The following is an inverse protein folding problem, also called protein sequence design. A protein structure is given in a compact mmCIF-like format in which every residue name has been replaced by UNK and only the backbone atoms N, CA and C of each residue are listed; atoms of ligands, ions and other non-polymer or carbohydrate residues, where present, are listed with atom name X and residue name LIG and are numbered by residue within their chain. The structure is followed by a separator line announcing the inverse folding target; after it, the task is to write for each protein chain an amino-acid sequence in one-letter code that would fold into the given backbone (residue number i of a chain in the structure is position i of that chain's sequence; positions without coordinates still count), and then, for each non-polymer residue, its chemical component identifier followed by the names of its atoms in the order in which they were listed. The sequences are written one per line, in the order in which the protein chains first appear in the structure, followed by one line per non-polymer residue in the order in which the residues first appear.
data_IF_865363939867
#
_entry.id   IF_865363939867
#
_cell.length_a   1.000
_cell.length_b   1.000
_cell.length_c   1.000
_cell.angle_alpha   90.00
_cell.angle_beta   90.00
_cell.angle_gamma   90.00
#
_symmetry.space_group_name_H-M   'P 1'
#
loop_
_entity.id
_entity.type
_entity.pdbx_description
1 polymer ?
#
# COMPACT_ATOMS: atom_id res chain seq x y z
N UNK A 1 14.04 10.16 -18.09
CA UNK A 1 14.42 8.76 -18.07
C UNK A 1 15.03 8.35 -20.00
N UNK A 2 14.22 8.75 -20.68
CA UNK A 2 14.99 8.72 -22.24
C UNK A 2 16.41 9.74 -22.03
N UNK A 3 16.32 10.97 -21.51
CA UNK A 3 17.44 11.50 -21.61
C UNK A 3 18.59 11.31 -21.33
N UNK A 4 18.32 10.89 -19.90
CA UNK A 4 19.68 10.24 -19.09
C UNK A 4 20.51 9.21 -19.86
N UNK A 5 19.45 8.61 -20.04
CA UNK A 5 19.92 7.20 -21.08
C UNK A 5 20.40 7.30 -22.54
N UNK A 6 20.11 8.44 -23.43
CA UNK A 6 20.49 9.26 -24.24
C UNK A 6 21.79 9.80 -23.70
N UNK A 7 22.05 10.61 -22.82
CA UNK A 7 23.55 11.49 -22.54
C UNK A 7 24.29 10.29 -21.95
N UNK A 8 23.71 9.44 -21.60
CA UNK A 8 24.65 8.14 -20.87
C UNK A 8 25.14 7.12 -21.88
N UNK A 9 24.35 7.04 -23.03
CA UNK A 9 25.03 6.03 -23.30
C UNK A 9 26.36 7.04 -24.43
N UNK A 10 25.88 8.31 -24.92
CA UNK A 10 27.15 9.25 -25.51
C UNK A 10 28.17 9.22 -25.11
N UNK A 11 28.41 9.36 -23.55
CA UNK A 11 29.43 9.02 -22.94
C UNK A 11 29.77 7.90 -22.68
N UNK A 12 29.23 6.61 -22.57
CA UNK A 12 29.87 5.09 -22.77
C UNK A 12 30.12 5.07 -24.27
N UNK A 13 29.42 5.18 -25.15
CA UNK A 13 30.02 4.82 -26.61
C UNK A 13 30.80 5.88 -27.24
N UNK A 14 31.31 6.95 -26.50
CA UNK A 14 32.33 7.88 -26.76
C UNK A 14 31.45 8.71 -27.92
N UNK A 15 30.37 9.21 -28.39
CA UNK A 15 29.71 9.68 -29.40
C UNK A 15 29.33 11.44 -28.90
N UNK A 16 29.31 11.90 -30.00
CA UNK A 16 28.32 13.46 -29.53
C UNK A 16 27.22 13.85 -29.34
N UNK A 17 27.04 14.58 -28.20
CA UNK A 17 25.67 14.78 -27.70
C UNK A 17 24.59 15.27 -28.87
N UNK A 18 23.66 14.17 -29.41
CA UNK A 18 23.08 14.33 -30.10
C UNK A 18 23.22 13.56 -31.91
N UNK A 19 24.16 12.53 -31.71
CA UNK A 19 24.07 11.27 -33.03
C UNK A 19 23.08 10.70 -32.39
N UNK A 20 22.72 9.96 -31.06
CA UNK A 20 21.62 9.10 -30.75
C UNK A 20 20.62 10.62 -29.88
N UNK A 21 19.26 9.87 -30.03
CA UNK A 21 18.46 9.88 -29.49
C UNK A 21 17.18 8.99 -29.30
N UNK A 22 16.53 9.63 -28.12
CA UNK A 22 15.29 8.51 -27.42
C UNK A 22 14.31 8.88 -27.37
N UNK A 23 13.29 8.38 -27.55
CA UNK A 23 11.79 8.62 -26.69
C UNK A 23 11.11 7.66 -26.22
N UNK A 24 9.38 7.49 -25.97
CA UNK A 24 8.84 6.73 -25.39
C UNK A 24 7.77 6.85 -25.95
N UNK A 25 7.00 5.71 -25.60
CA UNK A 25 5.10 5.89 -25.99
C UNK A 25 4.70 4.62 -25.30
N UNK A 26 3.30 5.07 -24.81
CA UNK A 26 2.54 3.64 -24.36
C UNK A 26 2.11 2.74 -25.01
N UNK A 27 2.22 1.57 -24.51
CA UNK A 27 1.30 0.59 -25.10
C UNK A 27 0.19 0.21 -25.58
N UNK A 28 -0.90 0.76 -26.07
CA UNK A 28 -1.88 0.96 -26.29
C UNK A 28 -3.33 -0.06 -25.95
N UNK A 29 -2.88 -1.54 -26.36
CA UNK A 29 -3.05 -2.73 -26.49
C UNK A 29 -2.99 -3.69 -25.27
N UNK A 30 -1.88 -2.84 -24.45
CA UNK A 30 -1.71 -3.94 -23.03
C UNK A 30 -2.34 -4.03 -22.00
N UNK A 31 -2.69 -5.16 -21.26
CA UNK A 31 -3.44 -5.07 -20.32
C UNK A 31 -2.59 -4.92 -18.99
N UNK A 32 -1.70 -4.48 -19.02
CA UNK A 32 -0.28 -4.48 -18.35
C UNK A 32 0.08 -3.41 -17.96
N UNK A 33 -0.63 -2.23 -18.30
CA UNK A 33 0.15 -0.77 -18.36
C UNK A 33 1.50 -0.35 -19.06
N UNK A 34 2.07 -1.05 -20.50
CA UNK A 34 3.07 -0.79 -20.51
C UNK A 34 3.42 0.22 -21.49
N UNK A 35 5.30 0.74 -21.22
CA UNK A 35 5.73 1.45 -22.00
C UNK A 35 6.85 1.46 -22.86
N UNK A 36 7.06 1.41 -24.05
CA UNK A 36 8.06 1.34 -24.60
C UNK A 36 8.91 2.52 -24.63
N UNK A 37 10.21 2.36 -24.30
CA UNK A 37 11.67 3.25 -24.42
C UNK A 37 12.16 2.82 -25.75
N UNK A 38 12.42 3.57 -26.75
CA UNK A 38 13.16 3.60 -28.27
C UNK A 38 14.17 4.34 -28.36
N UNK A 39 15.32 4.07 -28.93
CA UNK A 39 16.40 4.72 -29.34
C UNK A 39 17.07 4.97 -30.38
N UNK A 40 17.46 5.59 -31.12
CA UNK A 40 17.68 5.98 -32.78
C UNK A 40 18.49 6.24 -32.95
N UNK A 41 19.78 6.42 -34.10
CA UNK A 41 20.50 7.28 -34.56
C UNK A 41 19.75 8.29 -35.50
N UNK A 42 20.55 9.07 -34.93
CA UNK A 42 19.82 10.51 -36.03
C UNK A 42 20.94 10.73 -37.18
N UNK A 43 22.18 9.70 -37.66
CA UNK A 43 22.59 10.25 -38.78
C UNK A 43 21.81 9.08 -40.06
N UNK A 44 21.44 9.90 -41.29
CA UNK A 44 20.58 8.90 -42.47
C UNK A 44 21.58 7.60 -42.78
N UNK A 45 20.75 6.64 -42.80
CA UNK A 45 21.49 5.23 -42.90
C UNK A 45 22.22 4.38 -41.34
N UNK A 46 21.85 5.22 -40.12
CA UNK A 46 21.66 4.36 -39.33
C UNK A 46 23.47 4.22 -38.81
N UNK A 47 24.09 5.14 -38.01
CA UNK A 47 25.70 4.77 -37.62
C UNK A 47 25.58 3.47 -36.77
N UNK A 48 24.84 2.83 -36.05
CA UNK A 48 25.01 1.82 -35.36
C UNK A 48 24.90 2.08 -33.58
N UNK A 49 24.64 3.12 -33.45
CA UNK A 49 24.76 3.93 -31.89
C UNK A 49 23.83 3.35 -31.23
N UNK A 50 22.37 2.92 -31.92
CA UNK A 50 21.47 2.89 -30.93
C UNK A 50 21.76 1.08 -30.83
N UNK A 51 22.58 0.14 -31.81
CA UNK A 51 23.06 -0.72 -31.48
C UNK A 51 23.95 -1.56 -30.36
N UNK A 52 24.92 -0.53 -30.44
CA UNK A 52 26.26 0.02 -29.74
C UNK A 52 25.42 -0.05 -28.42
N UNK A 53 24.42 0.94 -27.60
CA UNK A 53 23.79 1.00 -26.73
C UNK A 53 23.42 0.23 -26.40
N UNK A 54 22.68 -0.64 -27.19
CA UNK A 54 21.78 -2.45 -26.74
C UNK A 54 23.41 -3.36 -26.32
N UNK A 55 24.34 -2.90 -26.53
CA UNK A 55 25.25 -4.47 -26.19
C UNK A 55 25.92 -3.56 -25.18
N UNK A 56 25.73 -1.99 -25.14
CA UNK A 56 26.61 -1.68 -23.83
C UNK A 56 25.40 -1.14 -22.37
N UNK A 57 24.45 -1.66 -22.52
CA UNK A 57 23.22 -1.53 -22.04
C UNK A 57 23.48 -1.39 -20.72
N UNK A 58 24.15 -2.28 -19.52
CA UNK A 58 24.67 -2.16 -18.36
C UNK A 58 25.15 -1.09 -17.88
N UNK A 59 26.37 -0.73 -18.91
CA UNK A 59 27.40 0.43 -18.41
C UNK A 59 26.44 1.65 -18.54
N UNK A 60 25.11 1.75 -19.50
CA UNK A 60 24.76 2.83 -19.63
C UNK A 60 23.81 3.00 -18.95
N UNK A 61 23.12 2.00 -18.59
CA UNK A 61 22.36 2.30 -16.91
C UNK A 61 23.15 2.66 -15.70
N UNK A 62 24.08 2.28 -15.37
CA UNK A 62 25.23 2.33 -14.38
C UNK A 62 25.98 4.52 -14.19
N UNK A 63 26.22 4.69 -15.57
CA UNK A 63 26.16 5.73 -15.72
C UNK A 63 24.79 7.07 -15.68
N UNK A 64 24.25 6.39 -16.44
CA UNK A 64 22.59 6.88 -16.40
C UNK A 64 22.02 7.47 -14.66
N UNK A 65 22.17 6.46 -13.52
CA UNK A 65 22.54 6.51 -12.55
C UNK A 65 22.85 7.17 -11.34
N UNK A 66 24.65 7.51 -12.18
CA UNK A 66 25.28 8.40 -11.86
C UNK A 66 25.21 9.84 -12.27
N UNK A 67 24.46 9.75 -13.03
CA UNK A 67 24.05 11.50 -13.53
C UNK A 67 22.97 11.68 -12.86
N UNK A 68 21.66 11.29 -12.15
CA UNK A 68 20.47 11.05 -11.86
C UNK A 68 20.75 11.31 -10.52
N UNK A 69 21.33 10.39 -10.01
CA UNK A 69 21.91 10.24 -8.49
C UNK A 69 22.87 11.31 -7.85
N UNK A 70 24.17 11.78 -8.95
CA UNK A 70 25.15 11.99 -8.86
C UNK A 70 24.98 14.18 -8.63
N UNK A 71 23.86 14.75 -9.24
CA UNK A 71 23.66 15.62 -8.77
C UNK A 71 22.89 16.53 -7.73
N UNK A 72 22.66 17.57 -6.91
CA UNK A 72 21.69 18.02 -6.21
C UNK A 72 20.86 18.91 -5.92
N UNK A 73 20.85 19.27 -7.43
CA UNK A 73 19.56 20.50 -8.23
C UNK A 73 18.12 19.70 -7.76
N UNK A 74 17.29 20.51 -7.95
CA UNK A 74 16.23 20.65 -7.34
C UNK A 74 14.75 19.35 -8.23
N UNK A 75 15.31 19.39 -9.44
CA UNK A 75 14.34 18.57 -10.57
C UNK A 75 15.46 18.22 -11.93
N UNK A 76 16.02 19.62 -12.34
CA UNK A 76 17.17 18.70 -13.83
C UNK A 76 18.05 20.53 -13.98
N UNK A 77 19.45 20.35 -14.25
CA UNK A 77 20.11 21.19 -14.17
C UNK A 77 21.40 21.00 -16.06
N UNK A 78 22.18 21.41 -16.07
CA UNK A 78 22.56 21.37 -17.26
C UNK A 78 23.84 20.43 -16.94
N UNK A 79 23.89 20.04 -15.45
CA UNK A 79 24.91 19.21 -15.16
C UNK A 79 24.70 17.60 -15.49
N UNK A 80 22.91 17.23 -14.86
CA UNK A 80 22.64 16.00 -15.03
C UNK A 80 21.62 15.63 -15.99
N UNK A 81 20.98 16.45 -16.26
CA UNK A 81 19.66 16.43 -17.89
C UNK A 81 19.40 17.27 -19.12
N UNK A 82 19.74 18.37 -18.56
CA UNK A 82 19.58 19.52 -19.77
C UNK A 82 20.77 19.65 -20.40
N UNK A 83 20.37 19.49 -21.52
CA UNK A 83 21.27 20.31 -23.07
C UNK A 83 20.36 21.18 -24.23
N UNK A 84 21.36 21.71 -24.79
CA UNK A 84 20.43 22.76 -25.52
C UNK A 84 19.91 22.11 -27.13
N UNK A 85 20.01 20.36 -26.93
CA UNK A 85 18.93 19.45 -27.90
C UNK A 85 17.41 19.61 -26.97
N UNK A 86 17.35 19.74 -25.82
CA UNK A 86 16.35 18.93 -25.45
C UNK A 86 15.20 20.22 -24.27
N UNK A 87 15.74 22.02 -24.74
CA UNK A 87 15.25 22.79 -24.64
C UNK A 87 13.34 22.45 -24.40
N UNK A 88 12.95 21.93 -25.09
CA UNK A 88 11.15 21.93 -25.47
C UNK A 88 11.09 21.42 -24.24
N UNK A 89 11.86 20.48 -23.88
CA UNK A 89 11.32 19.32 -22.91
C UNK A 89 11.83 19.77 -21.07
N UNK A 90 12.79 21.01 -21.14
CA UNK A 90 13.35 20.88 -19.51
C UNK A 90 12.40 21.00 -18.68
N UNK A 91 11.17 21.91 -18.84
CA UNK A 91 10.28 21.89 -17.59
C UNK A 91 9.18 20.27 -17.49
N UNK A 92 9.75 19.49 -17.69
CA UNK A 92 9.35 18.18 -17.45
C UNK A 92 10.16 16.97 -16.87
N UNK A 93 11.61 17.66 -16.72
CA UNK A 93 12.70 16.87 -16.54
C UNK A 93 12.90 16.44 -15.14
N UNK A 94 12.69 15.79 -14.54
CA UNK A 94 12.63 15.34 -13.14
C UNK A 94 14.07 14.05 -12.78
N UNK A 95 15.00 14.68 -12.39
CA UNK A 95 15.64 12.98 -12.02
C UNK A 95 15.66 12.44 -11.20
N UNK A 96 15.12 12.93 -9.96
CA UNK A 96 14.58 11.92 -8.85
C UNK A 96 13.32 10.85 -9.29
N UNK A 97 12.39 11.28 -10.29
CA UNK A 97 11.80 10.68 -10.88
C UNK A 97 12.13 9.47 -12.13
N UNK A 98 13.60 9.88 -12.63
CA UNK A 98 14.08 9.08 -13.24
C UNK A 98 15.23 8.21 -12.89
N UNK A 99 15.66 8.44 -11.66
CA UNK A 99 16.39 7.64 -11.08
C UNK A 99 15.43 6.45 -10.66
N UNK A 100 14.18 6.73 -9.61
CA UNK A 100 13.28 5.75 -9.27
C UNK A 100 13.12 4.96 -10.25
N UNK A 101 12.19 5.26 -11.37
CA UNK A 101 12.39 4.57 -12.85
C UNK A 101 13.33 3.62 -13.02
N UNK A 102 14.26 4.45 -13.10
CA UNK A 102 16.02 3.52 -13.48
C UNK A 102 16.22 2.21 -12.32
N UNK A 103 15.99 2.87 -11.11
CA UNK A 103 16.14 1.71 -9.77
C UNK A 103 15.24 0.74 -10.03
N UNK A 104 13.84 0.76 -10.69
CA UNK A 104 12.95 0.17 -10.41
C UNK A 104 13.23 -1.01 -11.88
N UNK A 105 13.68 -0.34 -12.89
CA UNK A 105 14.35 -1.37 -14.03
C UNK A 105 15.51 -1.98 -13.57
N UNK A 106 16.39 -1.54 -13.46
CA UNK A 106 17.43 -2.20 -12.90
C UNK A 106 17.03 -3.82 -11.95
N UNK A 107 16.24 -3.20 -11.23
CA UNK A 107 15.77 -4.43 -9.71
C UNK A 107 14.44 -4.90 -9.96
N UNK A 108 13.89 -4.49 -10.54
CA UNK A 108 12.29 -4.53 -10.49
C UNK A 108 11.39 -4.98 -9.00
N UNK A 109 12.45 -4.08 -7.69
CA UNK A 109 11.53 -3.49 -6.93
C UNK A 109 11.08 -2.12 -6.74
N UNK A 110 9.53 -2.20 -6.94
CA UNK A 110 9.13 -0.93 -6.21
C UNK A 110 9.77 0.01 -5.77
N UNK A 111 9.64 1.38 -6.22
CA UNK A 111 10.59 2.33 -5.16
C UNK A 111 10.36 2.41 -3.96
N UNK A 112 10.61 2.65 -2.83
CA UNK A 112 10.78 2.76 -1.29
C UNK A 112 10.91 4.37 -1.00
N UNK A 113 9.88 5.02 0.29
CA UNK A 113 10.73 6.02 1.14
C UNK A 113 11.24 5.38 2.34
N UNK A 114 12.46 5.74 3.22
CA UNK A 114 13.03 5.71 4.06
C UNK A 114 12.18 6.71 4.85
N UNK A 115 12.26 6.35 6.53
CA UNK A 115 11.74 7.32 7.29
C UNK A 115 11.90 8.98 7.13
N UNK A 116 13.27 8.66 6.60
CA UNK A 116 13.94 10.19 6.50
C UNK A 116 13.72 10.77 4.97
N UNK A 117 13.53 10.17 4.29
CA UNK A 117 12.91 10.53 2.73
C UNK A 117 11.51 10.80 2.90
N UNK A 118 10.66 10.25 4.11
CA UNK A 118 9.33 10.96 4.55
C UNK A 118 9.28 11.49 4.79
N UNK A 119 10.26 11.77 6.20
CA UNK A 119 10.41 13.25 7.21
C UNK A 119 10.23 14.85 5.87
N UNK A 120 11.49 14.81 5.33
CA UNK A 120 11.74 15.58 4.44
C UNK A 120 10.92 15.86 3.03
N UNK A 121 10.15 14.67 2.64
CA UNK A 121 8.99 14.88 1.93
C UNK A 121 7.59 15.88 2.47
N UNK A 122 7.39 15.10 3.89
CA UNK A 122 6.52 15.94 4.43
C UNK A 122 6.64 17.40 4.91
N UNK A 123 7.99 17.58 5.17
CA UNK A 123 8.32 19.13 5.99
C UNK A 123 7.72 20.05 5.09
N UNK A 124 7.79 20.67 3.81
CA UNK A 124 6.89 21.68 3.55
C UNK A 124 5.55 21.78 3.93
N UNK A 125 4.70 21.07 4.26
CA UNK A 125 3.63 20.90 4.53
C UNK A 125 2.98 21.05 5.99
N UNK A 126 4.36 20.50 6.47
CA UNK A 126 4.22 20.15 8.45
C UNK A 126 4.36 22.00 8.35
N UNK A 127 4.93 22.66 7.37
CA UNK A 127 5.20 24.13 8.41
C UNK A 127 3.98 25.04 7.93
N UNK A 128 3.52 24.69 6.43
CA UNK A 128 2.35 24.96 6.16
C UNK A 128 1.43 24.89 7.16
N UNK A 129 1.19 23.76 7.48
CA UNK A 129 -0.43 23.33 8.25
C UNK A 129 0.11 23.63 10.03
N UNK A 130 1.38 23.91 10.25
CA UNK A 130 2.03 24.84 11.36
C UNK A 130 0.98 26.22 11.13
N UNK A 131 1.44 26.86 10.27
CA UNK A 131 1.08 28.11 9.81
C UNK A 131 -0.41 28.19 10.19
N UNK A 132 -1.25 27.21 9.67
CA UNK A 132 -2.76 27.26 9.32
C UNK A 132 -3.09 27.00 10.91
N UNK A 133 -2.40 27.16 12.11
CA UNK A 133 -2.80 26.39 13.83
C UNK A 133 -2.83 25.19 14.02
N UNK A 134 -2.42 23.70 13.04
CA UNK A 134 -2.60 22.42 12.88
C UNK A 134 -1.69 22.12 14.30
N UNK A 135 -1.88 21.09 15.25
CA UNK A 135 -1.04 20.64 16.17
C UNK A 135 -0.33 19.55 15.21
N UNK A 136 0.65 19.41 15.08
CA UNK A 136 1.73 17.73 14.09
C UNK A 136 2.61 16.76 15.18
N UNK A 137 2.35 15.75 14.87
CA UNK A 137 3.20 15.26 16.08
C UNK A 137 3.60 13.96 14.70
N UNK A 138 4.82 13.74 14.81
CA UNK A 138 5.35 12.94 14.12
C UNK A 138 6.04 11.50 14.54
N UNK A 139 5.95 10.38 13.71
CA UNK A 139 5.86 8.92 14.06
C UNK A 139 7.55 9.02 13.79
N UNK A 140 8.17 8.26 14.76
CA UNK A 140 9.81 7.23 13.98
C UNK A 140 9.49 7.04 12.92
N UNK A 141 8.45 6.42 12.50
CA UNK A 141 8.05 5.49 11.21
C UNK A 141 8.29 6.86 9.61
N UNK A 142 8.06 8.16 10.22
CA UNK A 142 7.93 9.00 9.14
C UNK A 142 6.45 9.46 8.52
N UNK A 143 5.42 8.64 9.23
CA UNK A 143 3.92 9.27 9.29
C UNK A 143 3.98 10.93 9.98
N UNK A 144 2.78 11.52 10.00
CA UNK A 144 2.76 12.47 10.91
C UNK A 144 1.20 12.28 11.22
N UNK A 145 0.68 12.98 12.80
CA UNK A 145 -0.42 13.00 12.64
C UNK A 145 -0.63 14.22 12.69
N UNK A 146 -1.71 14.89 12.36
CA UNK A 146 -2.12 16.39 12.28
C UNK A 146 -3.47 16.43 12.87
N UNK A 147 -3.98 17.29 13.55
CA UNK A 147 -4.71 17.60 14.33
C UNK A 147 -5.25 19.28 14.38
N UNK A 148 -6.57 19.33 14.93
CA UNK A 148 -7.27 20.98 14.55
C UNK A 148 -7.87 21.47 15.81
N UNK A 149 -9.01 20.38 16.08
CA UNK A 149 -9.40 20.37 17.53
C UNK A 149 -9.48 19.06 17.81
N UNK A 150 -9.74 18.85 18.75
CA UNK A 150 -10.05 17.23 20.03
C UNK A 150 -10.86 16.45 19.25
N UNK A 151 -10.41 15.05 18.50
CA UNK A 151 -10.97 14.22 17.96
C UNK A 151 -10.85 14.66 16.78
N UNK A 152 -10.10 15.37 15.84
CA UNK A 152 -9.86 15.98 14.62
C UNK A 152 -8.76 15.23 14.47
N UNK A 153 -8.18 14.10 14.45
CA UNK A 153 -6.74 13.24 14.26
C UNK A 153 -6.57 12.88 12.51
N UNK A 154 -5.80 13.30 12.23
CA UNK A 154 -5.52 12.94 10.88
C UNK A 154 -4.27 11.73 10.60
N UNK A 155 -3.81 10.96 10.71
CA UNK A 155 -2.64 10.40 10.05
C UNK A 155 -2.44 10.85 8.88
N UNK A 156 -1.26 10.98 8.71
CA UNK A 156 -0.38 11.51 6.79
C UNK A 156 0.80 10.75 6.77
N UNK A 157 0.46 10.16 5.50
CA UNK A 157 1.77 9.00 4.91
C UNK A 157 2.15 9.64 3.48
N UNK A 158 3.42 9.78 3.19
CA UNK A 158 3.87 9.59 2.06
C UNK A 158 4.43 8.72 1.17
N UNK A 159 4.04 8.64 -0.09
CA UNK A 159 4.64 7.34 -1.13
C UNK A 159 5.13 7.79 -2.20
N UNK A 160 6.06 7.15 -2.81
CA UNK A 160 6.64 7.45 -4.10
C UNK A 160 5.85 7.60 -5.16
N UNK A 161 6.40 9.01 -5.86
CA UNK A 161 5.25 8.91 -7.64
C UNK A 161 4.92 7.68 -8.14
N UNK A 162 5.58 6.99 -8.16
CA UNK A 162 6.09 5.80 -9.17
C UNK A 162 5.05 4.53 -8.65
N UNK A 163 4.29 4.58 -7.14
CA UNK A 163 3.49 3.95 -6.56
C UNK A 163 2.15 4.46 -6.86
N UNK A 164 1.11 3.45 -7.57
CA UNK A 164 -0.25 3.05 -7.56
C UNK A 164 -0.80 3.53 -6.44
N UNK A 165 -1.65 4.84 -5.65
CA UNK A 165 -2.12 4.32 -4.26
C UNK A 165 -2.43 3.66 -3.55
N UNK A 166 -3.35 2.20 -4.65
CA UNK A 166 -3.45 1.47 -4.00
C UNK A 166 -2.64 0.48 -3.53
N UNK A 167 -1.67 0.35 -4.39
CA UNK A 167 -0.43 -0.54 -3.76
C UNK A 167 0.09 -0.17 -2.98
N UNK A 168 -0.14 1.20 -2.43
CA UNK A 168 1.14 2.06 -1.43
C UNK A 168 0.53 1.47 0.08
N UNK A 169 1.30 0.48 0.60
CA UNK A 169 1.08 -0.30 1.94
C UNK A 169 2.18 0.55 2.62
N UNK A 170 1.22 1.22 3.87
CA UNK A 170 1.34 2.30 5.12
C UNK A 170 1.49 1.79 6.41
N UNK A 171 2.25 1.34 7.35
CA UNK A 171 1.49 0.88 8.63
C UNK A 171 0.71 2.07 9.02
N UNK A 172 0.99 3.03 9.16
CA UNK A 172 -0.10 4.56 9.26
C UNK A 172 -1.57 4.29 9.24
N UNK A 173 -1.75 3.22 8.07
CA UNK A 173 -2.94 3.20 8.01
C UNK A 173 -3.94 1.69 8.59
N UNK A 174 -2.49 1.47 9.05
CA UNK A 174 -3.39 -0.09 10.20
C UNK A 174 -3.99 0.96 11.94
N UNK A 175 -2.68 1.49 11.78
CA UNK A 175 -2.57 2.42 13.00
C UNK A 175 -3.69 3.72 13.14
N UNK A 176 -3.61 3.98 11.96
CA UNK A 176 -5.18 5.12 12.01
C UNK A 176 -6.58 4.49 12.59
N UNK A 177 -6.65 3.45 11.38
CA UNK A 177 -7.87 2.74 11.59
C UNK A 177 -8.04 1.94 12.88
N UNK A 178 -7.18 1.50 13.39
CA UNK A 178 -7.00 1.20 14.92
C UNK A 178 -6.95 1.98 15.87
N UNK A 179 -6.86 3.37 15.80
CA UNK A 179 -7.17 4.36 16.39
C UNK A 179 -8.12 5.34 16.14
N UNK A 180 -9.39 4.96 15.36
CA UNK A 180 -10.65 5.30 14.58
C UNK A 180 -10.18 6.76 14.37
N UNK A 181 -9.04 7.01 13.90
CA UNK A 181 -8.62 8.69 12.93
C UNK A 181 -8.45 8.23 11.59
N UNK A 182 -8.26 9.26 10.99
CA UNK A 182 -8.68 9.61 9.68
C UNK A 182 -7.39 9.10 9.06
N UNK A 183 -7.42 8.55 7.83
CA UNK A 183 -5.82 8.36 7.49
C UNK A 183 -6.05 9.34 6.06
N UNK A 184 -4.82 9.69 5.32
CA UNK A 184 -4.10 10.28 4.42
C UNK A 184 -2.94 9.63 3.73
N UNK A 185 -3.38 9.47 2.54
CA UNK A 185 -1.64 9.13 1.80
C UNK A 185 -1.49 10.21 0.61
N UNK A 186 -0.30 10.59 0.29
CA UNK A 186 0.32 12.07 -0.63
C UNK A 186 1.37 11.05 -0.91
N UNK A 187 1.50 11.97 -2.33
CA UNK A 187 1.96 11.23 -3.69
C UNK A 187 3.44 12.54 -3.46
N UNK A 188 4.41 12.16 -2.94
CA UNK A 188 5.90 12.96 -2.83
C UNK A 188 5.71 13.76 -3.91
N UNK A 189 5.79 13.92 -5.43
CA UNK A 189 6.01 14.65 -6.32
C UNK A 189 4.38 15.75 -6.37
N UNK A 190 3.42 15.25 -5.83
CA UNK A 190 2.69 16.37 -5.47
C UNK A 190 3.15 17.39 -4.23
N UNK A 191 3.71 16.45 -3.36
CA UNK A 191 4.18 17.35 -1.90
C UNK A 191 5.28 18.36 -2.40
N UNK A 192 6.11 18.24 -3.57
CA UNK A 192 6.96 18.37 -3.83
C UNK A 192 6.90 20.17 -5.17
N UNK A 193 5.63 19.72 -5.85
CA UNK A 193 5.29 20.39 -6.81
C UNK A 193 4.19 21.03 -6.53
N UNK A 194 2.76 20.63 -5.95
CA UNK A 194 1.63 21.26 -5.59
C UNK A 194 1.32 20.84 -4.30
N UNK A 195 1.78 21.74 -3.26
CA UNK A 195 1.54 21.95 -1.89
C UNK A 195 0.41 22.14 -1.81
N UNK A 196 -0.61 22.78 -2.61
CA UNK A 196 -2.03 23.61 -1.78
C UNK A 196 -2.74 22.50 -2.31
N UNK A 197 -2.99 21.61 -3.54
CA UNK A 197 -3.49 20.06 -3.41
C UNK A 197 -3.10 18.91 -2.08
N UNK A 198 -1.82 18.92 -1.75
CA UNK A 198 -1.38 18.11 -0.68
C UNK A 198 -2.32 18.67 0.51
N UNK A 199 -2.15 19.72 0.74
CA UNK A 199 -2.99 20.52 1.75
C UNK A 199 -4.66 20.51 2.16
N UNK A 200 -5.29 20.36 0.52
CA UNK A 200 -6.40 20.50 0.37
C UNK A 200 -7.18 18.89 0.72
N UNK A 201 -6.35 17.85 0.30
CA UNK A 201 -6.32 16.53 0.34
C UNK A 201 -6.13 15.78 2.21
N UNK A 202 -5.34 17.06 3.00
CA UNK A 202 -5.56 16.44 4.76
C UNK A 202 -6.53 17.24 4.87
N UNK A 203 -7.11 18.01 4.36
CA UNK A 203 -8.40 18.80 4.77
C UNK A 203 -9.80 18.14 4.85
N UNK A 204 -9.63 17.62 3.29
CA UNK A 204 -10.71 16.77 2.70
C UNK A 204 -11.08 15.39 3.05
N UNK A 205 -9.61 14.78 3.53
CA UNK A 205 -10.63 13.26 4.22
C UNK A 205 -11.38 13.17 5.48
N UNK A 206 -12.36 14.13 5.47
CA UNK A 206 -13.09 14.26 6.48
C UNK A 206 -14.71 13.80 6.27
N UNK A 207 -15.04 13.53 5.10
CA UNK A 207 -16.25 12.14 5.40
C UNK A 207 -15.59 10.87 5.34
N UNK A 208 -15.87 10.10 6.51
CA UNK A 208 -15.60 8.77 5.91
C UNK A 208 -14.24 7.91 6.94
N UNK A 209 -14.09 8.21 8.07
CA UNK A 209 -13.67 7.25 9.35
C UNK A 209 -14.70 5.55 8.95
N UNK A 210 -14.47 5.01 9.03
CA UNK A 210 -15.21 4.01 9.14
C UNK A 210 -15.65 3.38 10.72
N UNK A 211 -17.45 4.04 11.24
CA UNK A 211 -17.54 3.45 12.21
C UNK A 211 -17.43 1.94 12.19
N UNK A 212 -16.31 1.40 12.57
CA UNK A 212 -16.03 0.30 12.25
C UNK A 212 -15.92 -0.74 14.43
N UNK A 213 -17.15 -0.82 14.58
CA UNK A 213 -16.95 -0.80 16.24
C UNK A 213 -16.02 -2.58 16.29
N UNK A 214 -15.22 -2.53 17.48
CA UNK A 214 -14.57 -3.35 17.63
C UNK A 214 -14.84 -4.24 19.00
N UNK A 215 -14.16 -5.38 18.88
CA UNK A 215 -14.24 -6.05 20.41
C UNK A 215 -12.64 -6.25 20.64
N UNK A 216 -12.79 -5.04 21.52
CA UNK A 216 -11.22 -5.30 22.18
C UNK A 216 -10.76 -5.97 23.23
N UNK A 217 -10.17 -7.04 22.21
CA UNK A 217 -9.82 -8.11 23.16
C UNK A 217 -9.14 -7.85 24.39
N UNK A 218 -9.73 -7.87 25.39
CA UNK A 218 -9.36 -7.22 26.85
C UNK A 218 -7.91 -8.59 27.27
N UNK A 219 -6.77 -7.99 27.66
CA UNK A 219 -5.86 -8.54 27.70
C UNK A 219 -4.71 -8.27 26.97
N UNK A 220 -4.00 -7.52 27.31
CA UNK A 220 -2.10 -7.32 26.58
C UNK A 220 -1.79 -8.75 26.90
N UNK A 221 -1.58 -9.77 26.44
CA UNK A 221 -1.36 -11.03 27.13
C UNK A 221 0.49 -10.61 26.55
N UNK A 222 1.27 -11.59 27.07
CA UNK A 222 2.74 -11.64 26.78
C UNK A 222 2.98 -12.02 24.92
N UNK A 223 4.05 -12.01 24.71
CA UNK A 223 4.32 -12.53 23.42
C UNK A 223 3.90 -13.84 23.03
N UNK A 224 2.71 -14.24 22.32
CA UNK A 224 2.43 -15.61 22.10
C UNK A 224 2.74 -16.10 20.70
N UNK A 225 2.92 -17.20 20.39
CA UNK A 225 3.29 -18.02 19.14
C UNK A 225 1.63 -18.21 18.38
N UNK A 226 1.74 -17.83 17.83
CA UNK A 226 -0.09 -17.87 17.16
C UNK A 226 0.24 -18.01 15.61
N UNK A 227 -0.79 -19.35 15.56
CA UNK A 227 -1.03 -20.04 13.84
C UNK A 227 -0.80 -19.36 13.08
N UNK A 228 -0.19 -18.89 11.79
CA UNK A 228 -0.18 -18.18 10.78
C UNK A 228 -0.94 -19.47 9.30
N UNK A 229 -2.30 -18.84 9.16
CA UNK A 229 -2.78 -19.67 8.61
C UNK A 229 -3.15 -19.07 6.92
N UNK A 230 -3.72 -20.04 6.29
CA UNK A 230 -4.44 -19.78 4.91
C UNK A 230 -5.75 -19.60 4.77
N UNK A 231 -6.21 -18.67 4.10
CA UNK A 231 -7.67 -18.13 4.03
C UNK A 231 -7.98 -19.18 2.63
N UNK A 232 -7.29 -19.39 2.13
CA UNK A 232 -7.46 -20.48 0.77
C UNK A 232 -7.86 -21.69 1.00
N UNK A 233 -6.90 -22.12 1.87
CA UNK A 233 -6.91 -23.82 2.68
C UNK A 233 -7.85 -23.94 3.72
N UNK A 234 -8.21 -24.84 3.74
CA UNK A 234 -9.07 -25.54 5.00
C UNK A 234 -8.80 -26.78 4.75
N UNK A 235 -9.42 -27.18 6.47
CA UNK A 235 -8.94 -28.42 6.86
C UNK A 235 -10.77 -28.87 6.68
N UNK A 236 -10.28 -30.67 7.22
CA UNK A 236 -11.99 -31.08 6.67
C UNK A 236 -12.87 -31.01 8.21
N UNK A 237 -12.06 -30.35 9.11
CA UNK A 237 -13.07 -29.42 10.28
C UNK A 237 -13.54 -28.31 10.04
N UNK A 238 -13.39 -27.69 9.03
CA UNK A 238 -13.67 -26.29 8.80
C UNK A 238 -12.95 -25.03 9.46
N UNK A 239 -11.66 -25.16 9.85
CA UNK A 239 -10.50 -24.55 10.24
C UNK A 239 -9.35 -23.98 9.07
N UNK A 240 -9.20 -22.96 8.79
CA UNK A 240 -8.06 -22.17 8.22
C UNK A 240 -6.76 -23.25 7.87
N UNK A 241 -6.09 -23.75 7.23
CA UNK A 241 -5.04 -24.47 7.22
C UNK A 241 -3.93 -23.47 7.14
N UNK A 242 -3.12 -24.08 8.88
CA UNK A 242 -1.70 -23.59 9.44
C UNK A 242 -0.86 -24.22 8.81
N UNK A 243 0.22 -22.53 8.34
CA UNK A 243 1.02 -22.67 7.56
C UNK A 243 2.30 -23.06 8.75
N UNK A 244 2.69 -21.74 9.42
CA UNK A 244 3.40 -21.51 10.27
C UNK A 244 2.74 -20.73 11.49
N UNK A 245 3.78 -20.99 12.83
CA UNK A 245 3.92 -19.84 13.46
C UNK A 245 4.53 -18.62 13.61
N UNK A 246 4.25 -17.67 14.29
CA UNK A 246 4.42 -16.47 14.20
C UNK A 246 4.70 -15.82 15.84
N UNK A 247 5.24 -15.06 15.96
CA UNK A 247 5.34 -14.27 17.63
C UNK A 247 4.37 -12.84 17.45
N UNK A 248 3.07 -12.86 18.05
CA UNK A 248 2.75 -12.03 18.01
C UNK A 248 2.27 -11.66 19.22
N UNK A 249 2.40 -10.01 19.72
CA UNK A 249 2.21 -9.56 20.93
C UNK A 249 0.49 -9.32 21.51
N UNK A 250 0.23 -9.87 22.81
CA UNK A 250 -1.01 -9.95 23.05
C UNK A 250 -2.27 -10.78 22.34
N UNK A 251 -1.27 -11.39 21.27
CA UNK A 251 -2.70 -12.88 21.30
C UNK A 251 -2.83 -13.53 22.21
N UNK A 252 -4.38 -14.00 22.06
CA UNK A 252 -5.09 -14.73 23.01
C UNK A 252 -5.27 -16.33 22.73
N UNK A 253 -5.45 -17.03 23.46
CA UNK A 253 -5.95 -18.17 23.47
C UNK A 253 -7.25 -18.48 22.42
N UNK A 254 -7.37 -19.20 21.06
CA UNK A 254 -8.30 -19.07 19.75
C UNK A 254 -7.91 -18.32 18.86
N UNK A 255 -7.16 -17.30 19.09
CA UNK A 255 -6.41 -16.68 17.72
C UNK A 255 -5.47 -17.22 16.92
N UNK A 256 -5.62 -16.54 15.44
CA UNK A 256 -4.79 -17.08 14.80
C UNK A 256 -4.58 -15.57 13.27
N UNK A 257 -3.73 -15.69 13.22
CA UNK A 257 -3.38 -14.68 12.08
C UNK A 257 -3.32 -15.62 10.65
N UNK A 258 -3.67 -14.15 9.38
CA UNK A 258 -3.68 -14.53 8.06
C UNK A 258 -3.80 -13.13 7.30
N UNK A 259 -3.38 -13.96 6.12
CA UNK A 259 -3.12 -12.82 5.62
C UNK A 259 -4.51 -12.03 4.65
N UNK A 260 -4.70 -10.64 4.83
CA UNK A 260 -5.82 -9.96 4.46
C UNK A 260 -5.58 -10.29 3.06
N UNK A 261 -6.79 -10.42 2.39
CA UNK A 261 -7.14 -10.69 0.59
C UNK A 261 -8.43 -10.32 0.90
N UNK A 262 -8.94 -9.84 -0.58
CA UNK A 262 -10.52 -9.83 -0.44
C UNK A 262 -11.33 -8.86 -0.50
N UNK A 263 -11.02 -7.19 -1.35
CA UNK A 263 -11.81 -5.91 -1.31
C UNK A 263 -11.45 -5.24 -0.22
N UNK A 264 -10.49 -5.22 0.65
CA UNK A 264 -10.12 -4.63 1.98
C UNK A 264 -9.02 -3.83 1.75
N UNK A 265 -8.48 -3.06 0.61
CA UNK A 265 -7.41 -2.60 0.44
C UNK A 265 -7.56 -1.05 0.87
N UNK A 266 -8.67 -0.67 1.17
CA UNK A 266 -9.13 1.00 1.83
C UNK A 266 -8.68 0.53 3.28
N UNK A 267 -8.83 -0.18 4.05
CA UNK A 267 -8.42 -0.16 5.22
C UNK A 267 -7.09 -0.71 5.92
N UNK A 268 -7.06 -1.48 4.69
CA UNK A 268 -5.70 -2.32 5.17
C UNK A 268 -4.55 -2.24 4.21
N UNK A 269 -2.95 -2.58 3.86
CA UNK A 269 -1.98 -2.76 3.38
C UNK A 269 -2.49 -4.36 2.74
N UNK A 270 -2.27 -4.42 1.74
CA UNK A 270 -2.11 -5.45 0.99
C UNK A 270 -1.38 -6.34 1.07
N UNK A 271 -1.37 -7.57 1.27
CA UNK A 271 -0.48 -8.57 2.24
C UNK A 271 -0.50 -8.18 3.99
N UNK A 272 -0.92 -7.00 4.43
CA UNK A 272 -1.00 -7.32 5.97
C UNK A 272 -1.33 -8.67 6.37
N UNK A 273 -1.16 -8.92 7.81
CA UNK A 273 -1.34 -9.73 8.68
C UNK A 273 -2.52 -9.50 9.52
N UNK A 274 -3.74 -10.04 9.46
CA UNK A 274 -4.91 -9.70 10.68
C UNK A 274 -4.46 -10.71 11.63
N UNK A 275 -5.03 -10.34 12.69
CA UNK A 275 -5.15 -10.83 14.26
C UNK A 275 -6.84 -11.83 13.95
N UNK A 276 -6.75 -12.67 13.84
CA UNK A 276 -8.56 -12.99 13.58
C UNK A 276 -8.68 -13.93 15.10
N UNK A 277 -9.51 -13.82 15.80
CA UNK A 277 -10.48 -14.35 16.89
C UNK A 277 -11.01 -15.81 16.63
N UNK A 278 -11.31 -16.86 16.52
CA UNK A 278 -12.32 -17.47 16.17
C UNK A 278 -13.59 -17.02 17.00
N UNK A 279 -14.86 -17.04 16.39
CA UNK A 279 -16.06 -17.12 17.20
C UNK A 279 -16.77 -18.54 17.04
N UNK A 280 -16.70 -18.98 17.90
CA UNK A 280 -17.89 -20.30 18.51
C UNK A 280 -19.17 -20.08 18.70
N UNK A 281 -19.98 -20.90 18.21
CA UNK A 281 -21.79 -21.19 18.15
C UNK A 281 -21.92 -20.39 19.55
N UNK A 282 -21.41 -20.71 21.10
CA UNK A 282 -21.80 -20.00 21.70
C UNK A 282 -21.29 -18.67 22.09
N UNK A 283 -20.69 -18.11 21.32
CA UNK A 283 -20.27 -16.65 21.65
C UNK A 283 -21.34 -15.63 21.03
N UNK A 284 -20.92 -14.44 21.89
CA UNK A 284 -22.00 -13.07 21.34
C UNK A 284 -21.82 -12.69 19.24
N UNK A 285 -22.61 -12.48 18.73
CA UNK A 285 -22.17 -12.03 17.64
C UNK A 285 -21.56 -10.71 17.65
N UNK A 286 -20.14 -10.92 16.37
CA UNK A 286 -19.76 -9.51 16.55
C UNK A 286 -20.48 -8.46 16.52
N UNK A 287 -19.83 -7.09 16.93
CA UNK A 287 -20.78 -6.03 17.46
C UNK A 287 -20.77 -5.29 15.32
N UNK A 288 -22.01 -4.59 14.83
CA UNK A 288 -22.29 -4.06 14.08
C UNK A 288 -20.98 -3.48 13.47
N UNK A 289 -20.79 -3.75 12.10
CA UNK A 289 -19.53 -2.81 11.31
C UNK A 289 -18.01 -3.61 11.50
N UNK A 290 -18.47 -4.77 12.46
CA UNK A 290 -17.27 -5.63 12.88
C UNK A 290 -16.77 -6.08 11.04
N UNK A 291 -15.75 -6.40 11.31
CA UNK A 291 -14.60 -8.01 9.89
C UNK A 291 -14.69 -8.64 10.55
N UNK A 292 -15.45 -9.56 9.49
CA UNK A 292 -15.72 -10.82 10.06
C UNK A 292 -15.53 -11.58 8.86
N UNK A 293 -14.41 -12.65 9.03
CA UNK A 293 -14.00 -14.18 8.26
C UNK A 293 -15.62 -14.92 8.18
N UNK A 294 -16.13 -15.35 6.94
CA UNK A 294 -17.30 -16.27 6.76
C UNK A 294 -16.61 -17.01 5.65
N UNK A 295 -17.33 -18.24 5.92
CA UNK A 295 -17.58 -19.23 4.77
C UNK A 295 -18.78 -19.24 4.62
N UNK A 296 -19.01 -19.69 3.13
CA UNK A 296 -20.16 -20.00 3.21
C UNK A 296 -20.63 -20.74 1.39
N UNK A 297 -20.83 -21.40 0.90
CA UNK A 297 -21.32 -22.25 0.04
C UNK A 297 -21.87 -21.15 -1.13
N UNK A 298 -22.77 -20.17 -0.62
CA UNK A 298 -23.43 -19.15 -1.54
C UNK A 298 -22.61 -17.92 -1.98
N UNK A 299 -21.67 -18.00 -1.18
CA UNK A 299 -20.16 -17.15 -1.39
C UNK A 299 -19.61 -17.40 -2.51
N UNK A 300 -19.14 -16.17 -3.36
CA UNK A 300 -18.43 -15.82 -4.15
C UNK A 300 -17.34 -14.70 -4.21
N UNK A 301 -16.63 -15.01 -3.66
CA UNK A 301 -15.28 -14.09 -3.26
C UNK A 301 -14.07 -14.16 -4.71
N UNK A 302 -14.20 -13.08 -5.52
CA UNK A 302 -13.13 -13.01 -6.52
C UNK A 302 -11.91 -13.92 -5.90
N UNK A 303 -11.49 -13.55 -4.89
CA UNK A 303 -10.13 -13.89 -4.72
C UNK A 303 -9.98 -15.22 -3.85
N UNK A 304 -10.98 -15.67 -2.89
CA UNK A 304 -10.97 -16.24 -1.86
C UNK A 304 -11.85 -17.59 -2.29
N UNK A 305 -12.97 -17.55 -3.15
CA UNK A 305 -14.73 -18.47 -3.49
C UNK A 305 -15.15 -18.21 -2.31
N UNK A 306 -15.24 -19.51 -1.83
CA UNK A 306 -16.64 -19.77 -1.12
C UNK A 306 -16.13 -18.82 0.48
N UNK A 307 -15.16 -18.01 0.82
CA UNK A 307 -14.38 -17.72 1.98
C UNK A 307 -14.49 -16.48 1.85
N UNK A 308 -15.07 -14.97 2.64
CA UNK A 308 -14.83 -13.53 2.69
C UNK A 308 -14.57 -13.45 3.93
N UNK A 309 -13.31 -12.10 3.92
CA UNK A 309 -13.47 -10.92 4.94
C UNK A 309 -14.00 -9.84 4.32
N UNK A 310 -15.21 -9.21 5.09
CA UNK A 310 -16.06 -8.22 5.09
C UNK A 310 -16.30 -7.86 6.37
N UNK A 311 -17.13 -6.37 6.06
CA UNK A 311 -18.04 -5.76 7.03
C UNK A 311 -19.05 -6.34 7.36
N UNK A 312 -19.48 -6.62 8.77
CA UNK A 312 -20.60 -7.64 8.87
C UNK A 312 -21.56 -7.18 9.22
N UNK A 313 -22.96 -6.83 8.66
CA UNK A 313 -24.44 -6.29 8.82
C UNK A 313 -25.56 -7.39 8.67
N UNK A 314 -26.57 -7.25 9.69
CA UNK A 314 -27.47 -8.11 9.66
C UNK A 314 -28.39 -7.44 9.98
N UNK A 315 -29.97 -8.27 9.45
CA UNK A 315 -30.99 -7.47 9.57
C UNK A 315 -32.04 -8.55 9.76
N UNK A 316 -33.06 -9.12 10.53
CA UNK A 316 -34.49 -9.79 10.79
C UNK A 316 -35.37 -9.35 9.69
N UNK A 317 -36.27 -10.50 8.94
CA UNK A 317 -37.12 -10.25 7.38
C UNK A 317 -37.86 -10.92 7.99
N UNK A 318 -38.92 -10.36 7.97
CA UNK A 318 -40.20 -10.36 8.71
C UNK A 318 -41.35 -11.03 7.44
N UNK A 319 -42.10 -11.88 7.26
CA UNK A 319 -43.24 -11.86 6.44
C UNK A 319 -44.82 -11.08 6.61
N UNK A 320 -45.28 -11.16 5.67
CA UNK A 320 -46.57 -10.26 5.88
C UNK A 320 -47.20 -9.90 7.12
N UNK A 321 -47.18 -11.37 7.75
CA UNK A 321 -47.10 -11.57 9.20
C UNK A 321 -46.82 -11.08 10.63
N UNK A 322 -45.59 -10.41 10.18
CA UNK A 322 -44.55 -9.87 11.10
C UNK A 322 -44.09 -11.15 11.52
N UNK A 323 -43.94 -12.13 11.47
CA UNK A 323 -43.54 -13.28 12.12
C UNK A 323 -41.89 -12.90 11.10
N UNK A 324 -40.82 -13.33 11.70
CA UNK A 324 -39.55 -13.35 11.52
C UNK A 324 -38.97 -14.58 10.48
N UNK A 325 -38.82 -14.25 9.31
CA UNK A 325 -38.52 -15.90 9.05
C UNK A 325 -37.21 -16.14 8.52
N UNK A 326 -36.43 -15.28 8.27
CA UNK A 326 -35.07 -15.18 7.81
C UNK A 326 -34.07 -13.93 8.60
N UNK A 327 -32.89 -14.75 8.51
CA UNK A 327 -31.84 -13.10 8.95
C UNK A 327 -31.09 -13.24 7.66
N UNK A 328 -31.22 -11.74 7.47
CA UNK A 328 -30.15 -10.89 5.84
C UNK A 328 -28.85 -11.04 6.69
N UNK A 329 -28.21 -11.15 6.42
CA UNK A 329 -26.49 -10.69 6.15
C UNK A 329 -25.78 -10.26 5.23
N UNK A 330 -25.31 -9.20 5.13
CA UNK A 330 -24.98 -8.04 4.23
C UNK A 330 -23.18 -8.30 4.77
N UNK A 331 -22.82 -8.80 4.08
CA UNK A 331 -21.19 -8.45 3.39
C UNK A 331 -21.06 -7.23 2.71
N UNK A 332 -20.52 -6.35 3.35
CA UNK A 332 -19.83 -5.48 2.42
C UNK A 332 -18.27 -5.23 2.22
N UNK A 333 -17.40 -5.15 1.17
CA UNK A 333 -16.50 -4.91 0.95
C UNK A 333 -15.97 -3.25 1.31
N UNK A 334 -14.58 -2.80 1.48
CA UNK A 334 -14.32 -2.04 1.88
C UNK A 334 -12.86 -1.70 0.66
N UNK A 335 -13.17 -1.50 -0.61
CA UNK A 335 -12.53 -0.95 -1.58
C UNK A 335 -12.93 -0.05 -2.56
N UNK A 336 -12.24 0.48 -2.95
CA UNK A 336 -12.27 1.21 -4.59
C UNK A 336 -12.72 0.04 -5.52
N UNK A 337 -12.23 -0.96 -5.86
CA UNK A 337 -12.67 -1.72 -7.15
C UNK A 337 -13.97 -2.49 -6.96
N UNK A 338 -15.24 -1.63 -6.88
CA UNK A 338 -16.42 -2.25 -6.49
C UNK A 338 -17.00 -3.06 -7.53
N UNK A 339 -16.83 -2.66 -8.87
CA UNK A 339 -16.97 -3.71 -9.53
C UNK A 339 -16.64 -5.46 -9.36
N UNK A 340 -15.49 -5.17 -9.06
CA UNK A 340 -14.57 -6.91 -8.66
C UNK A 340 -15.58 -7.02 -7.57
N UNK A 341 -15.10 -6.72 -6.53
CA UNK A 341 -15.40 -6.66 -4.68
C UNK A 341 -17.22 -6.13 -4.81
N UNK A 342 -18.18 -6.81 -5.04
CA UNK A 342 -19.40 -6.49 -5.18
C UNK A 342 -20.26 -6.78 -3.28
N UNK A 343 -21.03 -6.17 -2.67
CA UNK A 343 -21.41 -6.27 -1.53
C UNK A 343 -22.02 -8.06 -1.63
N UNK A 344 -21.88 -8.68 -0.71
CA UNK A 344 -22.71 -10.14 -0.71
C UNK A 344 -24.04 -10.19 0.03
N UNK A 345 -24.55 -10.73 0.00
CA UNK A 345 -25.64 -11.28 0.83
C UNK A 345 -25.90 -12.71 1.05
N UNK A 346 -26.33 -12.62 2.73
CA UNK A 346 -26.42 -14.46 2.60
C UNK A 346 -27.99 -14.41 3.36
N UNK A 347 -29.01 -15.31 3.37
CA UNK A 347 -30.45 -15.29 4.05
C UNK A 347 -29.57 -16.81 5.12
N UNK A 348 -29.91 -16.50 5.95
CA UNK A 348 -29.95 -17.52 7.04
C UNK A 348 -31.56 -17.86 7.36
N UNK A 349 -31.97 -19.06 7.76
CA UNK A 349 -33.29 -19.56 8.10
C UNK A 349 -33.45 -19.17 9.72
N UNK A 350 -33.74 -18.35 10.46
CA UNK A 350 -34.30 -17.94 11.85
C UNK A 350 -33.94 -18.97 12.49
N UNK A 351 -34.41 -20.28 12.62
CA UNK A 351 -34.44 -21.17 12.98
C UNK A 351 -32.82 -21.95 13.41
N UNK A 352 -31.96 -21.17 12.29
CA UNK A 352 -30.49 -21.80 12.22
C UNK A 352 -29.87 -20.87 12.47
N UNK A 353 -30.41 -19.35 13.10
CA UNK A 353 -29.73 -18.32 13.16
C UNK A 353 -29.10 -18.23 14.60
N UNK A 354 -29.31 -18.93 15.60
CA UNK A 354 -28.57 -19.08 16.95
C UNK A 354 -27.92 -19.75 16.95
N UNK A 355 -27.43 -20.96 16.57
CA UNK A 355 -26.15 -21.82 15.85
C UNK A 355 -25.12 -21.21 14.41
N UNK A 356 -25.66 -20.21 13.72
CA UNK A 356 -25.09 -19.60 12.97
C UNK A 356 -23.97 -18.47 13.72
N UNK A 357 -22.59 -18.76 12.94
CA UNK A 357 -21.74 -17.52 13.40
C UNK A 357 -20.80 -17.25 12.21
N UNK A 358 -20.30 -16.30 12.13
CA UNK A 358 -18.98 -16.00 11.69
C UNK A 358 -17.95 -17.28 12.12
N UNK A 359 -16.85 -17.40 11.07
CA UNK A 359 -16.05 -18.18 11.54
C UNK A 359 -14.63 -17.65 11.86
N UNK A 360 -14.85 -16.33 12.05
CA UNK A 360 -13.53 -15.30 12.81
C UNK A 360 -14.13 -14.31 12.74
N UNK A 361 -13.99 -13.18 13.80
CA UNK A 361 -13.56 -11.40 13.96
C UNK A 361 -12.63 -11.13 13.67
N UNK A 362 -12.12 -10.05 12.90
CA UNK A 362 -10.74 -9.54 12.66
C UNK A 362 -10.54 -8.16 14.07
N UNK A 363 -9.40 -8.70 14.75
CA UNK A 363 -9.27 -8.21 15.95
C UNK A 363 -8.20 -6.92 15.54
N UNK A 364 -7.20 -7.15 14.52
CA UNK A 364 -6.40 -6.46 14.60
C UNK A 364 -5.44 -6.62 13.35
N UNK A 365 -4.40 -5.93 12.95
CA UNK A 365 -3.66 -6.10 12.14
C UNK A 365 -2.19 -6.17 12.84
N UNK A 366 -1.62 -6.90 12.10
CA UNK A 366 -0.61 -7.01 12.60
C UNK A 366 0.70 -6.88 11.67
N UNK A 367 1.66 -5.53 12.29
CA UNK A 367 2.91 -5.79 11.56
C UNK A 367 3.67 -6.49 10.91
N UNK A 368 3.70 -7.31 9.83
CA UNK A 368 4.46 -8.01 9.14
C UNK A 368 6.07 -8.34 9.57
N UNK A 369 6.10 -7.26 10.17
CA UNK A 369 7.40 -6.67 10.71
C UNK A 369 8.07 -7.93 11.85
N UNK A 370 8.11 -9.40 11.91
CA UNK A 370 8.89 -10.06 12.95
C UNK A 370 10.12 -9.48 12.73
N UNK A 371 10.43 -8.59 13.70
CA UNK A 371 12.12 -8.76 14.26
C UNK A 371 12.68 -9.41 13.85
N UNK A 372 13.42 -8.91 12.78
CA UNK A 372 15.11 -9.28 12.68
C UNK A 372 16.00 -8.37 13.50
N UNK A 373 15.37 -8.07 14.69
CA UNK A 373 16.06 -7.63 15.74
C UNK A 373 17.42 -8.08 15.85
N UNK A 374 18.75 -7.42 15.37
CA UNK A 374 20.02 -7.63 15.47
C UNK A 374 20.16 -8.54 17.12
N UNK A 375 20.66 -9.23 16.59
CA UNK A 375 21.75 -10.03 17.32
C UNK A 375 23.00 -9.91 16.76
N UNK A 376 23.75 -8.35 17.15
CA UNK A 376 24.74 -8.21 17.41
C UNK A 376 25.10 -7.12 18.35
N UNK A 377 24.82 -7.40 19.53
CA UNK A 377 25.39 -7.24 20.80
C UNK A 377 26.51 -7.67 21.24
N UNK A 378 27.59 -6.76 21.03
CA UNK A 378 28.92 -6.90 22.09
C UNK A 378 29.41 -8.38 22.57
N UNK A 379 30.55 -8.42 22.22
CA UNK A 379 31.52 -9.62 22.75
C UNK A 379 32.91 -8.53 23.21
N UNK A 380 32.70 -7.75 23.81
CA UNK A 380 33.93 -6.90 23.88
C UNK A 380 34.63 -7.93 25.19
N UNK A 381 35.93 -8.83 24.76
CA UNK A 381 36.24 -9.72 25.32
C UNK A 381 38.04 -8.77 25.33
N UNK A 382 38.09 -8.58 26.84
CA UNK A 382 39.49 -8.09 27.45
C UNK A 382 40.52 -9.28 27.67
N UNK A 383 41.27 -9.55 26.71
CA UNK A 383 42.82 -9.56 27.38
C UNK A 383 43.74 -9.35 26.34
#
# INVERSE_FOLDING_TARGET
LVEALSLAASRVIQVEEGELAGNWSPVQASKHHEVDLFFYDLLPGGAGYARLMAEEVNAVFEEAARLLDGCTCESSCYQCLRHYGNVMVHRSLDRRLGASLLGYICTGRAPRLDPTKKSKALLPLVELLAVQGYDIKSDEDGPIEVSRKLGEAVLVDVYPALVEPTQFCSSARSKAWQAKKRFAALDEYVLAHDLPEAFRRVQSCGAGAPSIEFEQVKGLGEVGQVAECSLREWDDSGNPKVLRQLPVDGAVEGCFVARLEGGLERLYDPGSLGLFRHVHSHDDLPPRDSLVLVRHPDLCDPDLGAVTVRRFRWSERHDSDGQATHVKLELRPYTTERERYRTQYLEIPVEEWSGWRPVAVLTRVVDGQTSERRSNSTSGGTD
#
